data_IF_477376354479
#
_entry.id   IF_477376354479
#
_cell.length_a   1.000
_cell.length_b   1.000
_cell.length_c   1.000
_cell.angle_alpha   90.00
_cell.angle_beta   90.00
_cell.angle_gamma   90.00
#
_symmetry.space_group_name_H-M   'P 1'
#
loop_
_entity.id
_entity.type
_entity.pdbx_description
1 polymer ?
#
# COMPACT_ATOMS: atom_id res chain seq x y z
N UNK A 1 82.53 -12.22 13.24
CA UNK A 1 81.17 -12.90 13.89
C UNK A 1 80.57 -12.18 14.11
N UNK A 2 79.73 -12.11 12.59
CA UNK A 2 78.50 -11.26 12.19
C UNK A 2 76.95 -11.42 12.63
N UNK A 3 76.57 -10.41 13.64
CA UNK A 3 75.03 -11.54 13.83
C UNK A 3 74.23 -10.11 13.08
N UNK A 4 73.29 -10.92 12.42
CA UNK A 4 72.10 -10.33 11.29
C UNK A 4 71.09 -9.77 12.10
N UNK A 5 70.62 -8.17 11.99
CA UNK A 5 69.45 -8.10 12.23
C UNK A 5 68.43 -8.13 11.58
N UNK A 6 67.57 -8.46 12.32
CA UNK A 6 66.29 -9.25 10.93
C UNK A 6 65.42 -7.65 10.88
N UNK A 7 65.04 -7.47 9.54
CA UNK A 7 64.14 -6.50 8.78
C UNK A 7 62.52 -6.21 9.50
N UNK A 8 62.43 -5.59 9.83
CA UNK A 8 61.20 -5.18 10.43
C UNK A 8 60.16 -4.15 9.73
N UNK A 9 59.75 -4.57 8.24
CA UNK A 9 59.64 -3.92 7.09
C UNK A 9 57.78 -4.41 6.93
N UNK A 10 57.23 -4.01 8.40
CA UNK A 10 55.18 -4.05 8.90
C UNK A 10 55.05 -2.86 7.88
N UNK A 11 54.50 -2.60 6.97
CA UNK A 11 53.44 -1.50 6.27
C UNK A 11 52.20 -1.60 7.32
N UNK A 12 51.81 -0.72 7.47
CA UNK A 12 50.35 -0.33 7.50
C UNK A 12 49.08 -1.02 7.17
N UNK A 13 48.54 -1.94 7.78
CA UNK A 13 47.54 -2.82 7.62
C UNK A 13 46.51 -1.96 7.29
N UNK A 14 45.91 -1.60 6.31
CA UNK A 14 44.56 -0.91 6.21
C UNK A 14 43.49 -1.95 6.60
N UNK A 15 43.05 -1.52 7.79
CA UNK A 15 41.85 -1.65 8.50
C UNK A 15 40.79 -1.44 7.28
N UNK A 16 40.37 -2.48 6.56
CA UNK A 16 38.81 -2.85 6.21
C UNK A 16 37.80 -2.64 7.01
N UNK A 17 37.29 -1.54 6.97
CA UNK A 17 36.05 -1.12 7.76
C UNK A 17 34.79 -1.96 7.29
N UNK A 18 34.54 -3.06 7.83
CA UNK A 18 33.64 -4.17 7.56
C UNK A 18 32.37 -3.59 6.63
N UNK A 19 32.08 -3.75 5.70
CA UNK A 19 30.85 -4.25 4.85
C UNK A 19 29.97 -4.40 6.07
N UNK A 20 28.23 -3.79 6.92
CA UNK A 20 27.71 -4.23 7.37
C UNK A 20 27.03 -5.21 6.52
N UNK A 21 27.42 -6.69 6.85
CA UNK A 21 26.35 -7.55 6.23
C UNK A 21 24.99 -7.39 6.06
N UNK A 22 24.67 -7.28 4.98
CA UNK A 22 22.98 -7.37 4.92
C UNK A 22 22.23 -8.39 6.11
N UNK A 23 21.43 -7.41 6.81
CA UNK A 23 20.85 -8.30 7.78
C UNK A 23 20.31 -9.58 7.07
N UNK A 24 20.59 -10.52 8.04
CA UNK A 24 19.87 -12.26 8.06
C UNK A 24 18.19 -11.83 8.04
N UNK A 25 17.61 -12.45 6.71
CA UNK A 25 16.20 -12.82 6.43
C UNK A 25 15.50 -14.00 6.59
N UNK A 26 15.55 -14.70 7.19
CA UNK A 26 14.58 -15.81 7.47
C UNK A 26 13.79 -15.94 5.99
N UNK A 27 13.29 -17.18 5.77
CA UNK A 27 11.86 -17.38 5.02
C UNK A 27 10.49 -17.24 5.83
N UNK A 28 9.63 -17.11 5.47
CA UNK A 28 8.28 -17.82 6.07
C UNK A 28 8.57 -18.85 6.51
N UNK A 29 8.26 -19.48 7.87
CA UNK A 29 8.05 -20.74 8.30
C UNK A 29 6.37 -21.31 7.27
N UNK A 30 6.47 -22.33 6.69
CA UNK A 30 5.57 -22.53 5.48
C UNK A 30 4.82 -24.03 6.65
N UNK A 31 5.35 -24.39 7.45
CA UNK A 31 5.10 -25.02 8.25
C UNK A 31 3.73 -24.43 9.32
N UNK A 32 4.18 -23.40 9.99
CA UNK A 32 3.69 -22.74 11.28
C UNK A 32 2.57 -22.30 10.44
N UNK A 33 2.37 -21.62 8.93
CA UNK A 33 1.65 -21.30 7.89
C UNK A 33 0.64 -22.41 7.49
N UNK A 34 1.19 -23.19 7.35
CA UNK A 34 -0.10 -24.65 7.06
C UNK A 34 -0.88 -25.56 8.69
N UNK A 35 -0.60 -24.73 9.85
CA UNK A 35 -1.19 -25.81 11.00
C UNK A 35 -2.29 -25.69 10.77
N UNK A 36 -2.77 -26.92 10.56
CA UNK A 36 -4.09 -26.89 10.90
C UNK A 36 -5.24 -26.16 11.81
N UNK A 37 -4.71 -25.62 12.89
CA UNK A 37 -5.07 -25.13 13.77
C UNK A 37 -5.57 -23.89 13.50
N UNK A 38 -4.09 -23.03 12.85
CA UNK A 38 -4.33 -21.98 12.31
C UNK A 38 -5.08 -21.70 11.26
N UNK A 39 -5.59 -22.65 10.21
CA UNK A 39 -5.90 -22.44 8.92
C UNK A 39 -8.10 -22.63 9.41
N UNK A 40 -7.38 -23.17 10.62
CA UNK A 40 -9.02 -23.57 10.74
C UNK A 40 -9.85 -22.70 11.94
N UNK A 41 -8.97 -21.61 12.50
CA UNK A 41 -9.44 -20.84 13.08
C UNK A 41 -9.50 -19.93 12.74
N UNK A 42 -8.62 -19.29 11.90
CA UNK A 42 -8.94 -18.61 10.35
C UNK A 42 -10.20 -18.29 9.72
N UNK A 43 -10.14 -19.63 9.13
CA UNK A 43 -11.57 -19.84 8.58
C UNK A 43 -10.71 -19.98 6.65
N UNK A 44 -9.27 -19.27 7.21
CA UNK A 44 -8.69 -19.57 5.64
C UNK A 44 -8.40 -21.07 5.04
N UNK A 45 -9.17 -20.66 3.43
CA UNK A 45 -9.41 -22.06 3.10
C UNK A 45 -7.82 -22.75 2.43
N UNK A 46 -7.30 -22.29 1.85
CA UNK A 46 -5.58 -22.23 1.62
C UNK A 46 -4.84 -21.40 1.34
N UNK A 47 -3.59 -21.26 1.67
CA UNK A 47 -2.60 -20.90 1.98
C UNK A 47 -1.51 -21.23 1.22
N UNK A 48 -0.98 -20.41 0.42
CA UNK A 48 0.15 -20.74 -0.18
C UNK A 48 1.28 -19.49 -0.52
N UNK A 49 2.78 -20.20 -0.52
CA UNK A 49 3.77 -19.20 0.03
C UNK A 49 4.50 -19.76 -1.31
N UNK A 50 5.02 -18.39 -2.34
CA UNK A 50 5.41 -18.90 -3.30
C UNK A 50 6.88 -18.03 -3.32
N UNK A 51 8.47 -18.55 -3.72
CA UNK A 51 9.63 -17.96 -3.44
C UNK A 51 9.30 -16.55 -4.56
N UNK A 52 9.26 -16.45 -5.27
CA UNK A 52 9.16 -15.11 -6.18
C UNK A 52 8.02 -15.07 -7.26
N UNK A 53 7.43 -14.17 -7.39
CA UNK A 53 6.69 -13.66 -8.34
C UNK A 53 6.73 -12.68 -8.92
N UNK A 54 5.70 -11.80 -9.82
CA UNK A 54 5.81 -11.11 -10.60
C UNK A 54 4.72 -9.88 -9.59
N UNK A 55 3.52 -10.11 -8.75
CA UNK A 55 2.98 -10.19 -7.81
C UNK A 55 1.72 -10.45 -7.28
N UNK A 56 1.95 -10.50 -6.43
CA UNK A 56 0.39 -12.12 -5.74
C UNK A 56 -0.71 -11.48 -6.26
N UNK A 57 -1.41 -10.04 -6.16
CA UNK A 57 -2.13 -9.53 -6.64
C UNK A 57 -2.76 -10.02 -7.86
N UNK A 58 -1.97 -9.52 -9.12
CA UNK A 58 -1.93 -10.45 -10.38
C UNK A 58 -1.90 -11.20 -10.61
N UNK A 59 -1.38 -12.29 -9.96
CA UNK A 59 -1.53 -14.18 -9.73
C UNK A 59 -2.88 -14.59 -9.88
N UNK A 60 -2.99 -13.93 -8.35
CA UNK A 60 -4.72 -14.18 -7.98
C UNK A 60 -5.90 -13.29 -8.98
N UNK A 61 -5.99 -12.47 -9.68
CA UNK A 61 -6.53 -11.56 -10.28
C UNK A 61 -6.63 -12.55 -11.62
N UNK A 62 -5.42 -13.09 -12.13
CA UNK A 62 -4.99 -14.00 -13.31
C UNK A 62 -6.19 -15.67 -12.45
N UNK A 63 -5.71 -16.16 -12.00
CA UNK A 63 -6.05 -17.20 -11.28
C UNK A 63 -7.56 -17.28 -10.78
N UNK A 64 -8.57 -16.31 -10.28
CA UNK A 64 -9.41 -16.30 -10.23
C UNK A 64 -10.31 -16.12 -11.68
N UNK A 65 -9.95 -15.58 -12.54
CA UNK A 65 -10.27 -15.39 -13.93
C UNK A 65 -10.20 -16.33 -14.69
N UNK A 66 -9.18 -17.57 -14.82
CA UNK A 66 -8.98 -18.92 -15.30
C UNK A 66 -10.17 -19.69 -14.82
N UNK A 67 -9.85 -20.13 -13.28
CA UNK A 67 -10.51 -20.85 -12.03
C UNK A 67 -10.89 -20.19 -11.34
N UNK A 68 -12.33 -19.67 -11.11
CA UNK A 68 -12.78 -19.12 -10.29
C UNK A 68 -13.18 -19.99 -8.69
N UNK A 69 -13.41 -21.61 -8.67
CA UNK A 69 -13.69 -22.51 -8.02
C UNK A 69 -12.33 -22.89 -7.22
N UNK A 70 -11.26 -23.15 -7.89
CA UNK A 70 -10.00 -23.22 -7.24
C UNK A 70 -9.43 -21.95 -5.82
N UNK A 71 -10.13 -20.89 -6.39
CA UNK A 71 -9.61 -20.09 -5.51
C UNK A 71 -11.19 -19.66 -4.87
N UNK A 72 -11.25 -20.15 -3.65
CA UNK A 72 -12.36 -19.78 -2.55
C UNK A 72 -12.18 -18.32 -2.24
N UNK A 73 -13.16 -18.16 -1.22
CA UNK A 73 -13.04 -17.12 -0.26
C UNK A 73 -12.05 -17.49 0.91
N UNK A 74 -11.48 -16.51 0.78
CA UNK A 74 -10.06 -16.50 2.28
C UNK A 74 -9.00 -17.36 1.30
N UNK A 75 -9.00 -17.84 0.10
CA UNK A 75 -7.76 -17.94 -0.22
C UNK A 75 -6.70 -17.05 -0.51
N UNK A 76 -5.36 -17.42 0.31
CA UNK A 76 -4.25 -16.43 0.58
C UNK A 76 -3.18 -17.25 -0.27
N UNK A 77 -1.93 -16.31 -0.99
CA UNK A 77 -0.97 -16.08 -1.46
C UNK A 77 0.02 -15.15 -0.88
N UNK A 78 0.68 -15.63 -0.33
CA UNK A 78 2.18 -14.61 -0.20
C UNK A 78 3.22 -15.35 -0.39
N UNK A 79 4.25 -14.15 -0.92
CA UNK A 79 5.84 -14.29 -1.55
C UNK A 79 7.00 -13.72 -0.64
N UNK A 80 7.79 -14.70 -1.22
CA UNK A 80 8.93 -14.05 -0.47
C UNK A 80 9.87 -12.84 -1.01
N UNK A 81 9.35 -12.51 -2.41
CA UNK A 81 9.70 -11.31 -3.70
C UNK A 81 8.75 -11.31 -4.34
N UNK A 82 8.78 -9.84 -4.31
CA UNK A 82 8.25 -9.72 -5.99
C UNK A 82 8.93 -8.53 -6.72
N UNK A 83 8.80 -9.02 -8.33
CA UNK A 83 9.28 -8.33 -9.36
C UNK A 83 9.17 -7.08 -9.78
N UNK A 84 7.74 -6.92 -10.14
CA UNK A 84 6.42 -6.13 -10.45
C UNK A 84 5.29 -5.77 -9.40
N UNK A 85 5.57 -5.76 -7.81
CA UNK A 85 4.73 -5.41 -7.59
C UNK A 85 4.35 -3.89 -7.66
N UNK A 86 2.86 -3.68 -7.46
CA UNK A 86 1.76 -2.56 -8.11
C UNK A 86 1.35 -1.83 -6.56
N UNK A 87 1.41 -0.88 -6.17
CA UNK A 87 0.62 -0.08 -5.64
C UNK A 87 -0.66 0.68 -6.14
N UNK A 88 -1.32 1.41 -5.97
CA UNK A 88 -2.58 2.15 -6.71
C UNK A 88 -1.84 2.99 -7.51
N UNK A 89 -2.75 3.25 -8.90
CA UNK A 89 -2.05 3.98 -9.28
C UNK A 89 -1.16 3.51 -10.42
N UNK A 90 -0.97 2.19 -10.22
CA UNK A 90 0.83 1.49 -11.00
C UNK A 90 2.22 1.60 -10.39
N UNK A 91 1.70 2.65 -9.15
CA UNK A 91 2.97 3.10 -8.53
C UNK A 91 3.93 1.46 -8.21
N UNK A 92 5.08 1.62 -8.40
CA UNK A 92 5.94 0.73 -8.16
C UNK A 92 6.12 0.45 -6.61
N UNK A 93 6.11 -1.07 -6.32
CA UNK A 93 6.33 -1.58 -4.69
C UNK A 93 7.66 -2.32 -4.57
N UNK A 94 8.62 -1.93 -4.14
CA UNK A 94 9.71 -2.14 -4.08
C UNK A 94 10.55 -2.90 -2.94
N UNK A 95 10.72 -4.05 -2.84
CA UNK A 95 11.63 -4.45 -1.85
C UNK A 95 12.45 -5.38 -1.72
N UNK A 96 13.70 -5.78 -1.56
CA UNK A 96 14.67 -6.42 -1.35
C UNK A 96 13.73 -8.00 -1.36
N UNK A 97 14.06 -9.26 -0.59
CA UNK A 97 13.83 -10.26 -0.71
C UNK A 97 13.76 -10.51 0.62
N UNK A 98 12.53 -11.25 1.02
CA UNK A 98 12.65 -11.79 2.28
C UNK A 98 12.64 -10.29 3.09
N UNK A 99 12.49 -9.65 3.04
CA UNK A 99 12.38 -7.61 3.60
C UNK A 99 11.12 -7.65 4.10
N UNK A 100 10.04 -7.93 3.22
CA UNK A 100 8.63 -7.47 3.48
C UNK A 100 7.62 -8.72 3.88
N UNK A 101 6.23 -8.52 4.59
CA UNK A 101 5.65 -9.26 4.33
C UNK A 101 4.77 -8.42 3.00
N UNK A 102 4.29 -9.97 2.08
CA UNK A 102 3.52 -10.13 0.74
C UNK A 102 2.48 -10.49 0.77
N UNK A 103 1.43 -10.32 0.38
CA UNK A 103 0.26 -11.58 1.22
C UNK A 103 -1.01 -10.24 -0.24
N UNK A 104 -1.57 -11.55 -0.61
CA UNK A 104 -3.06 -11.39 -1.15
C UNK A 104 -4.27 -12.20 -0.68
N UNK A 105 -5.17 -11.85 -0.69
CA UNK A 105 -6.77 -12.58 -0.30
C UNK A 105 -7.36 -12.26 -1.75
N UNK A 106 -7.94 -14.00 -1.70
CA UNK A 106 -9.22 -13.64 -2.49
C UNK A 106 -10.30 -13.71 -1.27
N UNK A 107 -11.23 -12.36 -1.58
CA UNK A 107 -12.61 -12.38 -0.87
C UNK A 107 -14.03 -12.37 -1.68
N UNK A 108 -14.79 -12.99 -1.35
CA UNK A 108 -16.11 -13.28 -1.37
C UNK A 108 -17.03 -12.75 -0.44
N UNK A 109 -17.48 -11.18 -0.77
CA UNK A 109 -17.85 -11.19 0.55
C UNK A 109 -19.54 -11.09 0.40
N UNK A 110 -19.96 -12.68 1.41
CA UNK A 110 -21.09 -12.73 1.58
C UNK A 110 -21.57 -12.93 3.30
N UNK A 111 -22.82 -12.66 3.57
CA UNK A 111 -23.52 -12.21 4.90
C UNK A 111 -23.55 -13.82 4.89
N UNK A 112 -24.08 -13.71 6.30
CA UNK A 112 -24.31 -15.40 7.06
C UNK A 112 -25.55 -16.16 6.39
N UNK A 113 -26.14 -15.32 5.96
CA UNK A 113 -27.11 -16.07 4.58
C UNK A 113 -26.87 -17.03 3.40
N UNK A 114 -25.85 -16.60 3.13
CA UNK A 114 -25.10 -16.56 2.16
C UNK A 114 -25.30 -15.92 0.73
N UNK A 115 -26.11 -15.13 1.14
CA UNK A 115 -26.07 -13.12 -0.02
C UNK A 115 -24.98 -12.66 -0.16
N UNK A 116 -24.05 -12.28 -1.60
CA UNK A 116 -23.52 -11.48 -1.78
C UNK A 116 -23.99 -9.69 -1.11
N UNK A 117 -23.05 -9.49 -0.27
CA UNK A 117 -23.05 -7.83 0.05
C UNK A 117 -22.92 -7.02 -1.04
N UNK A 118 -23.78 -5.74 -0.72
CA UNK A 118 -23.83 -4.94 -1.61
C UNK A 118 -22.05 -4.51 -2.20
N UNK A 119 -21.93 -3.65 -3.33
CA UNK A 119 -20.45 -3.82 -3.58
C UNK A 119 -20.16 -2.62 -3.44
N UNK A 120 -21.09 -1.32 -3.43
CA UNK A 120 -20.90 -0.11 -2.13
C UNK A 120 -19.75 -0.57 -1.31
N UNK A 121 -20.51 -1.49 -0.04
CA UNK A 121 -19.59 -1.66 0.79
C UNK A 121 -17.86 -2.25 1.01
N UNK A 122 -17.69 -2.50 -0.36
CA UNK A 122 -16.28 -3.21 -0.40
C UNK A 122 -14.92 -2.11 -0.59
N UNK A 123 -15.35 -0.74 -0.47
CA UNK A 123 -14.64 0.01 0.14
C UNK A 123 -14.07 0.30 0.82
N UNK A 124 -14.57 -0.45 2.14
CA UNK A 124 -14.28 -0.66 3.54
C UNK A 124 -13.83 -2.02 3.81
N UNK A 125 -13.18 -2.92 3.05
CA UNK A 125 -12.29 -4.02 3.21
C UNK A 125 -10.75 -3.35 3.08
N UNK A 126 -10.81 -2.69 2.40
CA UNK A 126 -9.11 -1.54 2.07
C UNK A 126 -8.91 -1.32 3.55
N UNK A 127 -9.99 -0.56 3.92
CA UNK A 127 -9.85 -0.24 5.69
C UNK A 127 -9.90 -0.94 6.92
N UNK A 128 -10.79 -2.05 6.77
CA UNK A 128 -10.76 -3.03 7.77
C UNK A 128 -9.21 -3.43 7.54
N UNK A 129 -8.44 -4.04 6.08
CA UNK A 129 -7.81 -4.48 6.14
C UNK A 129 -6.54 -3.72 7.31
N UNK A 130 -6.39 -2.38 6.70
CA UNK A 130 -5.22 -1.25 7.59
C UNK A 130 -5.62 -1.44 9.01
N UNK A 131 -6.45 -1.62 9.43
CA UNK A 131 -7.64 -1.61 10.95
C UNK A 131 -7.20 -2.82 11.69
N UNK A 132 -6.73 -4.12 10.72
CA UNK A 132 -6.81 -5.26 11.08
C UNK A 132 -4.86 -5.34 11.25
N UNK A 133 -4.10 -4.96 10.45
CA UNK A 133 -2.76 -4.61 10.10
C UNK A 133 -2.05 -4.06 11.30
N UNK A 134 -2.96 -2.34 11.84
CA UNK A 134 -2.53 -1.80 12.67
C UNK A 134 -2.48 -2.36 14.12
N UNK A 135 -3.53 -3.35 14.37
CA UNK A 135 -3.72 -4.29 15.50
C UNK A 135 -2.45 -5.78 15.80
N UNK A 136 -2.44 -5.76 14.48
CA UNK A 136 -1.49 -6.85 14.77
C UNK A 136 0.28 -6.10 14.64
N UNK A 137 0.07 -4.95 14.15
CA UNK A 137 1.23 -4.60 14.45
C UNK A 137 1.26 -3.76 15.98
N UNK A 138 0.64 -3.14 16.60
CA UNK A 138 0.72 -2.57 17.92
C UNK A 138 0.90 -4.09 19.07
N UNK A 139 0.24 -5.04 18.60
CA UNK A 139 0.55 -6.38 19.87
C UNK A 139 1.00 -7.33 19.46
N UNK A 140 1.58 -7.47 18.43
CA UNK A 140 2.72 -8.62 18.21
C UNK A 140 4.20 -7.82 18.10
N UNK A 141 4.44 -6.36 17.62
CA UNK A 141 5.45 -5.72 17.23
C UNK A 141 5.88 -4.58 18.32
N UNK A 142 4.62 -4.07 19.27
CA UNK A 142 5.02 -3.20 19.92
C UNK A 142 4.95 -1.89 19.51
N UNK A 143 4.71 -1.91 18.37
CA UNK A 143 4.54 -0.27 17.51
C UNK A 143 3.44 0.10 17.16
N UNK A 144 2.95 1.79 17.82
CA UNK A 144 1.70 2.04 17.58
C UNK A 144 1.72 2.38 16.36
N UNK A 145 0.71 2.33 15.30
CA UNK A 145 0.29 2.51 14.37
C UNK A 145 -0.73 3.31 14.19
N UNK A 146 -1.02 4.43 12.92
CA UNK A 146 -1.79 4.71 12.38
C UNK A 146 -2.25 4.31 11.38
N UNK A 147 -3.77 4.87 10.77
CA UNK A 147 -4.03 5.06 9.67
C UNK A 147 -4.26 6.24 8.49
N UNK A 148 -3.63 6.50 7.43
CA UNK A 148 -3.78 7.32 6.46
C UNK A 148 -4.79 7.03 5.35
N UNK A 149 -5.57 7.76 5.33
CA UNK A 149 -6.51 7.65 4.13
C UNK A 149 -6.04 7.75 2.73
N UNK A 150 -5.97 7.08 1.75
CA UNK A 150 -7.29 5.57 1.90
C UNK A 150 -6.72 4.53 2.36
N UNK A 151 -5.85 4.07 1.95
CA UNK A 151 -5.06 3.17 2.00
C UNK A 151 -3.39 2.83 2.93
N UNK A 152 -3.34 3.89 3.67
CA UNK A 152 -1.81 3.52 4.13
C UNK A 152 -1.61 3.47 5.85
N UNK A 153 -1.06 2.32 6.13
CA UNK A 153 -0.71 2.19 7.63
C UNK A 153 0.64 3.06 7.65
N UNK A 154 0.38 3.50 9.29
CA UNK A 154 2.12 4.88 9.44
C UNK A 154 2.09 4.25 10.63
N UNK A 155 3.45 4.66 11.04
CA UNK A 155 4.30 4.32 12.18
C UNK A 155 4.96 5.72 11.92
N UNK A 156 4.39 6.77 13.49
CA UNK A 156 5.25 8.04 13.43
C UNK A 156 5.64 8.94 12.24
N UNK A 157 4.57 8.49 11.65
CA UNK A 157 4.21 9.72 10.60
C UNK A 157 4.95 8.85 9.01
N UNK A 158 5.64 7.98 9.10
CA UNK A 158 6.50 6.89 8.30
C UNK A 158 5.28 5.83 7.56
N UNK A 159 5.41 6.03 6.32
CA UNK A 159 4.82 4.59 5.76
C UNK A 159 5.12 3.42 5.60
N UNK A 160 4.65 2.51 6.77
CA UNK A 160 5.06 0.99 6.62
C UNK A 160 4.26 0.15 6.05
N UNK A 161 3.16 0.31 5.72
CA UNK A 161 2.29 -0.46 4.98
C UNK A 161 1.57 0.18 3.88
N UNK A 162 1.00 -0.26 2.89
CA UNK A 162 0.24 -0.46 2.08
C UNK A 162 -0.97 -1.18 1.50
N UNK A 163 -1.69 -0.85 1.41
CA UNK A 163 -3.36 -1.52 0.79
C UNK A 163 -3.87 -1.59 -0.55
N UNK A 164 -3.78 -2.75 -1.24
CA UNK A 164 -4.46 -2.51 -2.95
C UNK A 164 -5.52 -3.25 -2.60
N UNK A 165 -6.79 -3.14 -3.05
CA UNK A 165 -7.86 -3.55 -3.29
C UNK A 165 -8.32 -3.56 -4.61
N UNK A 166 -8.34 -4.66 -5.61
CA UNK A 166 -8.72 -4.82 -6.87
C UNK A 166 -10.13 -5.79 -7.15
N UNK A 167 -11.33 -5.04 -7.88
CA UNK A 167 -12.08 -6.01 -8.40
C UNK A 167 -12.08 -7.04 -9.42
N UNK A 168 -12.07 -8.27 -9.31
CA UNK A 168 -12.01 -9.29 -9.95
C UNK A 168 -13.48 -9.49 -11.23
N UNK A 169 -13.18 -9.93 -12.19
CA UNK A 169 -14.22 -9.76 -13.49
C UNK A 169 -15.06 -10.53 -12.57
N UNK A 170 -16.48 -10.35 -12.95
CA UNK A 170 -17.87 -11.18 -12.40
C UNK A 170 -17.50 -12.33 -13.27
N UNK A 171 -18.30 -13.70 -12.79
CA UNK A 171 -18.02 -14.84 -13.24
C UNK A 171 -19.56 -15.11 -13.56
N UNK A 172 -19.92 -15.95 -13.40
CA UNK A 172 -21.14 -17.09 -13.91
C UNK A 172 -22.12 -16.16 -12.78
N UNK A 173 -22.58 -15.27 -12.66
CA UNK A 173 -23.44 -14.48 -11.80
C UNK A 173 -22.77 -14.64 -10.01
N UNK A 174 -22.00 -15.10 -10.09
CA UNK A 174 -21.28 -14.98 -8.89
C UNK A 174 -20.88 -13.68 -8.15
N UNK A 175 -20.64 -13.55 -6.63
CA UNK A 175 -19.94 -12.16 -6.35
C UNK A 175 -18.53 -11.71 -6.60
N UNK A 176 -18.76 -10.57 -7.63
CA UNK A 176 -17.32 -10.23 -7.66
C UNK A 176 -15.69 -10.36 -6.91
N UNK A 177 -15.07 -11.35 -7.13
CA UNK A 177 -14.03 -11.73 -6.29
C UNK A 177 -13.56 -10.19 -6.13
N UNK A 178 -12.95 -9.63 -4.42
CA UNK A 178 -11.68 -9.00 -4.21
C UNK A 178 -10.88 -9.40 -4.24
N UNK A 179 -9.76 -9.27 -4.91
CA UNK A 179 -8.15 -9.58 -4.75
C UNK A 179 -7.37 -7.97 -3.77
N UNK A 180 -7.00 -8.87 -2.41
CA UNK A 180 -6.75 -7.73 -1.36
C UNK A 180 -5.02 -8.21 -0.69
N UNK A 181 -4.66 -6.98 -1.68
CA UNK A 181 -3.20 -7.09 -1.25
C UNK A 181 -3.15 -6.03 -0.16
N UNK A 182 -1.72 -6.65 0.57
CA UNK A 182 -0.92 -6.23 1.66
C UNK A 182 0.53 -6.04 1.41
N UNK A 183 1.20 -5.02 1.14
CA UNK A 183 2.33 -4.92 1.37
C UNK A 183 3.05 -4.33 3.11
N UNK A 184 3.74 -4.87 3.56
CA UNK A 184 4.31 -4.65 4.59
C UNK A 184 5.79 -4.28 5.06
N UNK A 185 6.32 -3.03 5.61
CA UNK A 185 7.98 -3.28 5.54
C UNK A 185 8.60 -3.88 6.86
N UNK A 186 9.17 -4.72 6.55
CA UNK A 186 9.79 -5.67 8.13
C UNK A 186 11.12 -5.05 8.58
N UNK A 187 12.23 -5.81 7.62
CA UNK A 187 13.37 -5.23 7.91
C UNK A 187 14.24 -4.70 6.92
N UNK A 188 13.55 -3.71 5.98
CA UNK A 188 14.30 -2.52 5.04
C UNK A 188 14.70 -1.85 5.78
N UNK A 189 16.34 -2.07 5.53
CA UNK A 189 17.14 -0.75 6.23
C UNK A 189 16.41 0.85 5.74
N UNK A 190 17.58 1.85 6.46
CA UNK A 190 17.21 3.15 5.44
C UNK A 190 17.67 3.20 3.89
N UNK A 191 18.62 2.84 3.84
CA UNK A 191 19.46 2.92 2.45
C UNK A 191 18.11 1.77 1.82
N UNK A 192 17.50 1.05 1.94
CA UNK A 192 16.31 -0.02 1.35
C UNK A 192 14.89 0.52 0.85
N UNK A 193 14.90 1.84 1.82
CA UNK A 193 13.38 2.41 1.48
C UNK A 193 13.39 3.22 0.19
N UNK A 194 12.34 2.89 -0.84
CA UNK A 194 12.30 3.69 -1.83
C UNK A 194 12.04 4.65 -1.59
N UNK A 195 11.43 5.25 -0.21
CA UNK A 195 11.09 7.17 -0.82
C UNK A 195 11.78 7.18 1.10
N UNK A 196 11.63 8.79 1.02
CA UNK A 196 12.33 9.45 2.25
C UNK A 196 10.95 9.06 2.95
N UNK A 197 9.86 9.26 2.93
CA UNK A 197 8.41 8.85 3.44
C UNK A 197 8.11 7.69 3.71
N UNK A 198 8.67 6.40 3.64
CA UNK A 198 8.91 5.01 4.17
C UNK A 198 9.37 5.04 5.06
N UNK A 199 9.01 3.62 6.12
CA UNK A 199 9.56 3.36 7.12
C UNK A 199 9.42 1.53 7.44
N UNK A 200 9.95 0.88 8.15
CA UNK A 200 9.92 -0.70 8.79
C UNK A 200 9.80 -0.97 9.23
N UNK A 201 9.18 -2.04 10.28
CA UNK A 201 9.14 -2.47 11.30
C UNK A 201 10.62 -2.29 12.15
N UNK A 202 11.47 -3.10 11.60
CA UNK A 202 12.75 -2.83 12.33
C UNK A 202 13.38 -1.73 12.55
N UNK A 203 13.08 -0.54 11.67
CA UNK A 203 13.34 1.14 11.97
C UNK A 203 12.75 1.49 13.02
N UNK A 204 11.53 0.80 13.75
CA UNK A 204 10.72 1.75 14.42
C UNK A 204 11.16 0.93 15.62
N UNK A 205 11.85 0.27 15.48
CA UNK A 205 12.29 -0.28 17.20
C UNK A 205 11.31 -1.67 17.23
N UNK A 206 10.68 -2.41 16.67
CA UNK A 206 9.65 -3.23 17.21
C UNK A 206 10.62 -4.41 18.08
N UNK A 207 9.83 -5.29 18.61
CA UNK A 207 9.89 -6.16 19.57
C UNK A 207 10.48 -7.12 19.15
N UNK A 208 9.70 -7.41 18.05
CA UNK A 208 9.97 -8.58 16.85
C UNK A 208 10.14 -8.18 15.60
N UNK A 209 11.07 -8.41 14.73
CA UNK A 209 10.85 -8.53 13.19
C UNK A 209 10.45 -9.92 12.65
N UNK A 210 10.11 -11.01 13.29
CA UNK A 210 9.41 -12.44 12.70
C UNK A 210 8.19 -12.17 11.52
N UNK A 211 8.70 -12.14 10.53
CA UNK A 211 7.80 -12.01 9.30
C UNK A 211 6.10 -13.26 9.17
N UNK A 212 6.92 -14.33 9.93
CA UNK A 212 5.74 -15.16 10.22
C UNK A 212 4.93 -14.91 11.19
N UNK A 213 5.29 -14.62 12.35
CA UNK A 213 4.71 -14.04 13.52
C UNK A 213 3.21 -12.92 13.21
N UNK A 214 4.18 -11.76 12.53
CA UNK A 214 3.27 -10.84 11.81
C UNK A 214 2.24 -10.77 11.16
N UNK A 215 2.50 -11.94 9.83
CA UNK A 215 1.62 -12.64 8.60
C UNK A 215 0.63 -13.06 9.73
N UNK A 216 0.72 -14.27 10.55
CA UNK A 216 -0.30 -14.92 11.46
C UNK A 216 -1.13 -13.94 12.59
N UNK A 217 -0.68 -13.05 12.22
CA UNK A 217 -1.42 -12.58 13.35
C UNK A 217 -2.35 -11.13 12.23
N UNK A 218 -1.85 -10.75 11.59
CA UNK A 218 -2.83 -9.64 10.64
C UNK A 218 -3.84 -10.48 10.35
N UNK A 219 -3.27 -12.27 9.59
CA UNK A 219 -4.83 -13.24 8.99
C UNK A 219 -5.53 -13.49 9.98
N UNK A 220 -5.39 -13.43 10.93
CA UNK A 220 -6.10 -13.92 12.28
C UNK A 220 -6.84 -12.77 12.35
N UNK A 221 -6.24 -11.51 12.65
CA UNK A 221 -7.64 -10.44 12.82
C UNK A 221 -8.12 -10.32 11.82
N UNK A 222 -7.60 -9.87 10.85
CA UNK A 222 -8.28 -9.69 9.63
C UNK A 222 -9.94 -10.28 9.23
N UNK A 223 -9.17 -12.04 9.06
CA UNK A 223 -10.25 -12.63 8.88
C UNK A 223 -11.61 -12.71 10.16
N UNK A 224 -10.71 -12.50 11.29
CA UNK A 224 -12.26 -12.38 12.25
C UNK A 224 -13.31 -11.34 12.07
N UNK A 225 -12.17 -9.68 11.73
CA UNK A 225 -13.07 -8.49 11.39
C UNK A 225 -13.83 -8.68 9.85
N UNK A 226 -13.65 -9.26 8.71
CA UNK A 226 -13.80 -9.81 8.13
C UNK A 226 -15.31 -10.51 8.12
N UNK A 227 -15.48 -11.46 8.41
CA UNK A 227 -16.91 -12.41 8.99
C UNK A 227 -17.52 -11.66 9.92
N UNK A 228 -17.31 -10.51 10.66
CA UNK A 228 -17.92 -10.38 11.36
C UNK A 228 -18.86 -9.02 10.81
N UNK A 229 -18.24 -8.28 9.81
CA UNK A 229 -18.26 -7.72 8.92
C UNK A 229 -19.16 -8.21 7.87
N UNK A 230 -18.85 -8.80 6.86
CA UNK A 230 -19.76 -10.25 6.50
C UNK A 230 -21.35 -10.40 7.00
N UNK A 231 -21.41 -10.99 8.43
CA UNK A 231 -22.54 -10.91 9.36
C UNK A 231 -22.98 -9.97 9.86
N UNK A 232 -22.58 -8.55 9.30
CA UNK A 232 -23.36 -7.32 9.45
C UNK A 232 -23.44 -7.01 8.10
N UNK A 233 -24.21 -7.64 7.12
CA UNK A 233 -24.16 -6.84 6.21
C UNK A 233 -23.57 -6.46 5.40
N UNK A 234 -22.66 -5.91 5.54
CA UNK A 234 -21.67 -5.00 5.05
C UNK A 234 -21.67 -3.62 6.10
N UNK A 235 -22.38 -3.63 7.07
CA UNK A 235 -22.83 -2.03 7.77
C UNK A 235 -21.44 -1.93 9.09
N UNK A 236 -20.49 -1.28 8.23
CA UNK A 236 -19.72 -0.51 8.98
C UNK A 236 -19.47 -0.01 9.90
N UNK A 237 -21.02 0.87 10.45
CA UNK A 237 -21.55 1.29 11.60
C UNK A 237 -21.99 0.20 12.87
N UNK A 238 -21.98 -1.33 12.24
CA UNK A 238 -22.62 -2.45 13.69
C UNK A 238 -20.99 -2.84 14.21
N UNK A 239 -21.13 -2.96 15.49
CA UNK A 239 -19.92 -3.34 16.39
C UNK A 239 -19.61 -4.79 15.69
N UNK A 240 -17.90 -4.63 15.98
CA UNK A 240 -17.74 -5.89 15.16
C UNK A 240 -17.05 -6.97 16.10
N UNK A 241 -17.07 -7.99 15.92
CA UNK A 241 -16.14 -8.98 16.98
C UNK A 241 -16.43 -8.66 18.61
N UNK A 242 -17.27 -8.03 18.73
CA UNK A 242 -17.86 -7.60 19.57
C UNK A 242 -17.43 -6.87 20.60
N UNK A 243 -16.70 -5.82 19.78
CA UNK A 243 -16.10 -4.05 19.69
C UNK A 243 -17.08 -3.63 19.11
N UNK A 244 -15.64 -2.24 19.38
CA UNK A 244 -16.62 -1.09 18.28
C UNK A 244 -16.38 -1.71 16.83
N UNK A 245 -17.39 -0.61 16.42
CA UNK A 245 -17.82 -0.56 14.55
C UNK A 245 -16.78 -0.20 13.97
N UNK A 246 -16.03 -0.74 12.60
CA UNK A 246 -15.00 -0.75 11.56
C UNK A 246 -15.26 0.69 11.70
N UNK A 247 -16.38 1.52 10.90
CA UNK A 247 -16.08 3.06 11.48
C UNK A 247 -15.60 3.84 12.50
N UNK A 248 -16.16 3.26 13.47
CA UNK A 248 -15.34 3.94 15.03
C UNK A 248 -13.59 3.72 15.18
N UNK A 249 -13.47 2.17 14.60
CA UNK A 249 -11.69 1.79 14.45
C UNK A 249 -10.94 3.29 13.73
N UNK A 250 -11.64 2.80 12.79
CA UNK A 250 -10.98 3.80 11.63
C UNK A 250 -10.65 5.21 11.71
N UNK A 251 -11.91 5.66 12.27
CA UNK A 251 -11.76 7.13 12.90
C UNK A 251 -10.90 7.66 13.79
N UNK A 252 -10.92 6.67 15.03
CA UNK A 252 -9.80 6.79 16.20
C UNK A 252 -8.79 6.73 15.93
N UNK A 253 -8.17 5.98 14.35
CA UNK A 253 -6.61 5.38 14.27
C UNK A 253 -6.06 6.42 13.09
N UNK A 254 -7.25 7.13 12.39
CA UNK A 254 -7.35 8.07 10.94
C UNK A 254 -6.70 9.28 11.12
N UNK A 255 -5.21 9.32 10.97
CA UNK A 255 -4.27 10.75 11.42
C UNK A 255 -4.45 11.70 9.85
N UNK A 256 -5.67 11.24 9.15
CA UNK A 256 -6.21 12.54 7.80
C UNK A 256 -6.49 13.13 8.08
N UNK A 257 -8.09 12.43 9.55
CA UNK A 257 -9.20 13.51 9.73
C UNK A 257 -8.30 14.72 10.99
N UNK A 258 -9.23 15.56 10.45
CA UNK A 258 -8.63 16.83 11.19
C UNK A 258 -7.88 18.02 10.89
N UNK A 259 -7.27 17.29 9.32
CA UNK A 259 -6.19 17.89 8.99
C UNK A 259 -6.74 18.70 7.36
N UNK A 260 -5.87 19.71 7.38
CA UNK A 260 -6.04 20.55 6.37
C UNK A 260 -5.26 19.50 5.25
N UNK A 261 -5.85 19.00 3.88
CA UNK A 261 -5.46 17.92 3.04
C UNK A 261 -5.78 18.65 1.45
N UNK A 262 -4.65 18.42 0.92
CA UNK A 262 -5.22 18.42 -0.66
C UNK A 262 -5.19 17.00 -1.59
N UNK A 263 -6.23 17.33 -2.18
CA UNK A 263 -6.80 16.28 -2.87
C UNK A 263 -6.70 15.99 -4.13
N UNK A 264 -5.54 15.30 -5.01
CA UNK A 264 -5.85 15.48 -6.47
C UNK A 264 -6.41 14.23 -6.75
N UNK A 265 -7.54 14.99 -7.94
CA UNK A 265 -8.29 14.03 -8.93
C UNK A 265 -7.82 13.94 -9.99
N UNK A 266 -8.39 12.63 -11.12
CA UNK A 266 -7.84 13.04 -12.63
C UNK A 266 -8.72 13.94 -13.05
N UNK A 267 -8.00 14.59 -14.40
CA UNK A 267 -8.18 15.96 -15.19
C UNK A 267 -7.50 16.76 -14.57
N UNK A 268 -6.33 17.15 -13.71
CA UNK A 268 -5.81 18.13 -12.50
C UNK A 268 -6.88 19.08 -11.70
N UNK A 269 -7.69 18.40 -11.60
CA UNK A 269 -8.56 18.88 -10.42
C UNK A 269 -8.17 18.74 -9.27
N UNK A 270 -8.21 19.77 -8.01
CA UNK A 270 -7.61 19.66 -7.18
C UNK A 270 -8.75 20.21 -6.50
N UNK A 271 -8.93 19.12 -4.79
CA UNK A 271 -9.82 19.81 -3.68
C UNK A 271 -9.10 20.18 -2.81
N UNK A 272 -8.96 21.26 -1.42
CA UNK A 272 -7.99 22.11 -0.77
C UNK A 272 -9.37 21.95 0.57
N UNK A 273 -9.32 21.25 1.56
CA UNK A 273 -10.29 21.95 2.45
C UNK A 273 -9.35 20.74 3.78
N UNK A 274 -10.55 21.11 4.45
CA UNK A 274 -10.29 20.17 5.84
C UNK A 274 -11.09 18.97 6.02
N UNK A 275 -10.47 17.69 6.16
CA UNK A 275 -10.57 16.41 6.01
C UNK A 275 -11.41 15.88 7.51
N UNK A 276 -12.75 16.06 7.09
CA UNK A 276 -13.70 16.51 8.17
C UNK A 276 -14.12 15.16 9.07
N UNK A 277 -14.41 14.32 7.92
CA UNK A 277 -15.02 12.75 8.69
C UNK A 277 -14.82 11.70 7.44
N UNK A 278 -15.34 10.53 7.21
CA UNK A 278 -15.80 9.47 6.41
C UNK A 278 -16.98 9.11 6.26
N UNK A 279 -17.36 9.17 5.12
CA UNK A 279 -18.88 8.98 5.00
C UNK A 279 -19.33 7.27 5.01
N UNK A 280 -20.57 6.81 5.29
CA UNK A 280 -21.69 5.43 5.46
C UNK A 280 -20.50 4.17 3.51
N UNK A 281 -19.68 5.03 3.20
CA UNK A 281 -19.08 4.21 2.13
C UNK A 281 -17.74 4.39 2.30
N UNK A 282 -17.23 4.96 3.08
CA UNK A 282 -15.79 5.09 3.61
C UNK A 282 -15.42 6.20 2.74
N UNK A 283 -16.15 7.03 2.26
CA UNK A 283 -15.54 8.38 1.34
C UNK A 283 -15.07 9.44 1.82
N UNK A 284 -14.14 10.03 1.57
CA UNK A 284 -13.76 10.94 2.53
C UNK A 284 -14.33 12.80 2.31
N UNK A 285 -14.82 12.80 3.10
CA UNK A 285 -15.28 14.21 3.57
C UNK A 285 -14.52 15.80 3.69
N UNK A 286 -14.38 16.25 2.93
CA UNK A 286 -13.43 17.20 2.80
C UNK A 286 -14.30 18.57 2.85
N UNK A 287 -13.92 19.47 3.62
CA UNK A 287 -15.02 20.62 3.44
C UNK A 287 -13.92 21.71 3.42
N UNK A 288 -14.27 22.64 1.84
CA UNK A 288 -13.44 23.65 1.75
C UNK A 288 -13.63 25.05 2.17
N UNK A 289 -12.70 26.13 1.74
CA UNK A 289 -12.73 27.23 2.67
C UNK A 289 -13.81 28.00 2.32
N UNK A 290 -14.91 27.94 1.61
CA UNK A 290 -16.42 28.56 0.92
C UNK A 290 -17.61 27.51 2.37
N UNK A 291 -16.91 26.58 2.79
CA UNK A 291 -17.94 25.36 3.92
C UNK A 291 -18.51 24.65 2.61
N UNK A 292 -18.03 24.03 1.54
CA UNK A 292 -18.50 23.34 0.67
C UNK A 292 -18.20 21.82 1.34
N UNK A 293 -19.04 20.82 1.09
CA UNK A 293 -18.75 19.41 1.25
C UNK A 293 -18.49 18.49 -0.34
N UNK A 294 -17.11 17.91 -0.22
CA UNK A 294 -16.27 18.24 -1.18
C UNK A 294 -16.78 15.82 -0.82
N UNK A 295 -17.13 14.74 -1.71
CA UNK A 295 -16.72 13.33 -1.49
C UNK A 295 -15.68 13.09 -2.03
N UNK A 296 -14.52 12.21 -1.48
CA UNK A 296 -13.38 12.12 -2.37
C UNK A 296 -13.73 10.68 -2.02
N UNK A 297 -13.42 10.07 -3.18
CA UNK A 297 -13.62 8.25 -3.09
C UNK A 297 -12.27 7.97 -3.18
N UNK A 298 -11.98 6.66 -2.34
CA UNK A 298 -10.49 6.14 -2.92
C UNK A 298 -10.14 5.79 -4.33
N UNK A 299 -11.25 5.28 -4.94
CA UNK A 299 -10.91 5.18 -6.20
C UNK A 299 -10.49 6.62 -7.85
N UNK A 300 -10.90 7.64 -6.99
CA UNK A 300 -10.71 8.99 -7.88
C UNK A 300 -9.34 9.52 -7.40
N UNK A 301 -8.92 9.68 -5.79
CA UNK A 301 -8.13 10.41 -5.41
C UNK A 301 -6.72 9.99 -6.01
N UNK A 302 -5.85 10.70 -6.73
CA UNK A 302 -4.64 10.23 -6.82
C UNK A 302 -3.44 10.48 -5.95
N UNK A 303 -3.60 11.71 -5.33
CA UNK A 303 -2.67 11.81 -4.28
C UNK A 303 -4.10 12.55 -3.18
N UNK A 304 -3.14 12.55 -1.81
CA UNK A 304 -3.86 12.93 -0.45
C UNK A 304 -2.82 13.29 0.27
N UNK A 305 -2.22 14.44 0.47
CA UNK A 305 -1.35 15.41 1.05
C UNK A 305 -1.56 16.02 2.33
N UNK A 306 -1.16 16.17 3.50
CA UNK A 306 -1.33 17.54 4.14
C UNK A 306 -0.48 18.97 3.47
N UNK A 307 -2.04 19.33 3.48
CA UNK A 307 -1.87 21.05 2.62
C UNK A 307 -1.39 21.91 3.78
N UNK A 308 -0.55 23.07 3.68
CA UNK A 308 -0.19 24.09 4.49
C UNK A 308 -0.28 25.32 3.22
N UNK A 309 -0.45 26.53 3.43
CA UNK A 309 -0.03 27.95 2.59
C UNK A 309 1.26 27.79 2.46
N UNK A 310 2.14 27.80 3.29
CA UNK A 310 3.36 28.54 3.20
C UNK A 310 3.76 27.52 2.42
N UNK A 311 4.16 26.05 2.33
CA UNK A 311 4.43 24.78 1.37
C UNK A 311 4.33 25.15 -0.13
N UNK A 312 2.66 26.15 -0.22
CA UNK A 312 2.37 25.98 -1.87
C UNK A 312 3.51 27.58 -2.28
N UNK A 313 3.75 28.44 -1.74
CA UNK A 313 4.72 29.35 -1.91
C UNK A 313 6.19 28.86 -2.45
N UNK A 314 6.51 28.16 -1.69
CA UNK A 314 7.89 27.75 -2.66
C UNK A 314 8.03 26.61 -3.94
N UNK A 315 6.75 26.07 -4.06
CA UNK A 315 6.76 25.40 -5.45
C UNK A 315 6.07 26.44 -6.57
N UNK A 316 5.78 27.63 -6.48
CA UNK A 316 5.36 28.43 -7.28
C UNK A 316 6.58 29.38 -7.71
N UNK A 317 7.85 29.58 -6.69
CA UNK A 317 9.13 29.99 -7.04
C UNK A 317 10.14 29.61 -8.00
N UNK A 318 9.75 27.71 -8.44
CA UNK A 318 10.70 27.43 -8.98
C UNK A 318 10.60 26.97 -10.42
N UNK A 319 8.94 27.65 -10.24
CA UNK A 319 8.26 27.92 -12.35
C UNK A 319 8.58 28.90 -12.80
N UNK A 320 9.23 30.24 -12.12
CA UNK A 320 9.39 31.63 -12.94
C UNK A 320 10.76 31.48 -12.77
N UNK A 321 11.62 30.70 -12.92
CA UNK A 321 13.21 30.88 -12.85
C UNK A 321 13.76 30.84 -14.31
N UNK A 322 13.19 30.28 -15.13
CA UNK A 322 13.78 29.80 -16.44
C UNK A 322 13.25 29.90 -17.52
N UNK A 323 13.19 31.91 -17.96
CA UNK A 323 12.74 32.08 -19.23
C UNK A 323 13.22 33.52 -19.40
N UNK A 324 14.36 33.57 -19.60
CA UNK A 324 15.03 35.22 -19.67
C UNK A 324 16.61 34.90 -20.01
N UNK A 325 16.97 34.94 -20.92
CA UNK A 325 18.04 35.45 -21.93
C UNK A 325 18.48 34.44 -23.21
N UNK A 326 17.57 35.14 -24.19
CA UNK A 326 18.55 35.18 -25.21
C UNK A 326 17.69 35.62 -26.70
N UNK A 327 17.36 36.82 -26.72
CA UNK A 327 17.38 37.73 -27.65
C UNK A 327 18.91 38.61 -28.28
N UNK A 328 18.91 37.90 -29.63
CA UNK A 328 19.78 38.94 -30.00
C UNK A 328 19.97 38.06 -31.89
N UNK A 329 19.64 39.22 -32.29
CA UNK A 329 19.21 39.22 -33.85
C UNK A 329 20.00 38.43 -35.07
N UNK A 330 19.32 38.03 -35.92
CA UNK A 330 20.01 38.08 -37.22
C UNK A 330 18.73 38.11 -38.26
N UNK A 331 18.45 38.99 -39.17
CA UNK A 331 17.72 38.61 -40.47
C UNK A 331 18.53 38.39 -41.70
N UNK A 332 17.84 37.39 -42.65
CA UNK A 332 17.44 37.27 -43.88
C UNK A 332 16.23 36.61 -44.51
N UNK A 333 15.64 36.87 -45.06
CA UNK A 333 15.09 37.08 -46.46
C UNK A 333 15.33 35.75 -47.61
N UNK A 334 14.08 35.52 -48.33
CA UNK A 334 13.54 35.02 -49.49
C UNK A 334 12.80 33.17 -49.02
N UNK A 335 12.04 32.53 -49.49
CA UNK A 335 10.77 32.94 -50.48
C UNK A 335 10.05 31.77 -51.16
N UNK A 336 8.71 32.27 -51.43
CA UNK A 336 8.49 31.32 -52.28
C UNK A 336 8.19 30.40 -52.47
N UNK A 337 7.08 30.07 -52.23
CA UNK A 337 5.97 28.93 -52.90
C UNK A 337 5.38 27.57 -53.12
N UNK A 338 3.95 27.60 -53.33
CA UNK A 338 2.82 26.38 -53.90
C UNK A 338 3.10 25.34 -52.98
N UNK A 339 1.34 25.28 -52.65
CA UNK A 339 0.30 24.75 -52.88
C UNK A 339 0.43 23.11 -53.14
N UNK A 340 -0.92 22.79 -52.85
CA UNK A 340 -1.24 20.80 -53.06
C UNK A 340 -2.21 20.70 -51.85
N UNK A 341 -3.06 21.08 -51.53
CA UNK A 341 -4.64 19.56 -52.14
C UNK A 341 -4.71 18.89 -52.05
N UNK A 342 -5.51 17.97 -51.16
CA UNK A 342 -6.23 16.94 -51.58
C UNK A 342 -6.50 16.34 -49.30
N UNK A 343 -7.37 16.64 -48.91
CA UNK A 343 -8.67 15.91 -49.40
C UNK A 343 -8.89 14.56 -48.77
N UNK A 344 -9.36 14.52 -47.92
CA UNK A 344 -10.90 13.08 -47.65
C UNK A 344 -9.83 11.69 -47.18
N UNK A 345 -10.37 10.82 -46.18
CA UNK A 345 -11.63 10.68 -45.30
C UNK A 345 -11.91 9.59 -45.25
N UNK A 346 -12.67 8.88 -44.19
CA UNK A 346 -13.51 8.19 -43.36
C UNK A 346 -12.50 6.66 -43.25
N UNK A 347 -12.58 6.18 -41.83
CA UNK A 347 -13.42 5.02 -41.43
C UNK A 347 -13.27 4.99 -39.82
#
# INVERSE_FOLDING_TARGET
>A
MDAARPDDSRGPQENLTGAKGLPERPALDREALSDANFLAATGIAQLTVVETTGSTNADLLRAVTVDPRAWPDLAVLTAEHQTAARGRLDRAWEAPARSSVLVSLVLRPVNADGRPLPTQTYSWLSLLAAVALRDALNETAGIPADLKWPNDVLVRGGKIAGILAQLGPLGDGSVPPVILGTGLNVTLTEDELPVPTATSVQLQGAGTVDRTALLKSYLSRFCTLYRSFCNADGDATAGLAGGPSLHKRVETAMVTLGQQVRAQLPGDHEIIGHASRLDDSGSLLVVDASAHEHVVTAGDVVHLRPWSPERSAKHGADKHGADKDSADGRTSTHGSDKQGSGESGYA
#
